data_IF_177461531430
#
_entry.id   IF_177461531430
#
_cell.length_a   1.000
_cell.length_b   1.000
_cell.length_c   1.000
_cell.angle_alpha   90.00
_cell.angle_beta   90.00
_cell.angle_gamma   90.00
#
_symmetry.space_group_name_H-M   'P 1'
#
loop_
_entity.id
_entity.type
_entity.pdbx_description
1 polymer ?
#
# COMPACT_ATOMS: atom_id res chain seq x y z
N UNK A 1 35.94 44.52 22.64
CA UNK A 1 36.13 43.70 21.14
C UNK A 1 35.57 42.55 21.46
N UNK A 2 34.52 42.43 21.75
CA UNK A 2 34.15 40.77 22.11
C UNK A 2 33.93 40.10 20.94
N UNK A 3 34.69 38.70 20.69
CA UNK A 3 33.89 37.76 19.65
C UNK A 3 33.18 37.19 19.56
N UNK A 4 31.82 37.07 19.01
CA UNK A 4 30.94 35.93 19.29
C UNK A 4 31.13 34.60 18.48
N UNK A 5 31.14 33.95 18.83
CA UNK A 5 31.43 32.63 18.01
C UNK A 5 29.72 32.18 18.01
N UNK A 6 29.27 32.22 16.93
CA UNK A 6 28.13 31.66 16.10
C UNK A 6 28.75 29.80 16.18
N UNK A 7 28.02 29.47 16.91
CA UNK A 7 27.68 27.92 16.78
C UNK A 7 27.02 26.93 15.61
N UNK A 8 27.27 27.04 14.82
CA UNK A 8 26.97 26.25 13.87
C UNK A 8 26.55 24.73 14.56
N UNK A 9 25.28 24.48 14.73
CA UNK A 9 24.88 23.52 14.90
C UNK A 9 24.26 23.10 13.78
N UNK A 10 25.16 22.05 13.74
CA UNK A 10 24.78 20.97 12.52
C UNK A 10 23.38 19.69 13.12
N UNK A 11 22.19 20.20 12.85
CA UNK A 11 21.22 19.08 12.87
C UNK A 11 21.55 18.12 11.96
N UNK A 12 22.26 16.83 12.60
CA UNK A 12 22.17 15.70 11.96
C UNK A 12 20.77 15.13 11.93
N UNK A 13 20.03 15.44 10.51
CA UNK A 13 19.15 14.36 9.91
C UNK A 13 19.27 12.85 10.50
N UNK A 14 18.74 12.28 11.11
CA UNK A 14 18.90 10.82 11.81
C UNK A 14 17.77 9.91 10.69
N UNK A 15 18.84 10.01 9.22
CA UNK A 15 17.73 9.08 8.19
C UNK A 15 17.49 8.08 9.40
N UNK A 16 16.14 7.84 9.21
CA UNK A 16 15.40 6.53 9.54
C UNK A 16 15.70 5.88 8.18
N UNK A 17 16.60 4.95 8.54
CA UNK A 17 16.42 3.78 7.29
C UNK A 17 15.32 3.01 7.52
N UNK A 18 14.64 3.04 6.11
CA UNK A 18 13.47 2.31 6.07
C UNK A 18 13.79 0.90 6.24
N UNK A 19 13.03 -0.18 6.88
CA UNK A 19 13.31 -1.07 7.05
C UNK A 19 13.77 -2.12 5.86
N UNK A 20 14.52 -3.23 5.87
CA UNK A 20 14.80 -4.01 5.10
C UNK A 20 13.20 -4.90 4.62
N UNK A 21 13.01 -5.06 3.39
CA UNK A 21 12.06 -5.65 3.59
C UNK A 21 11.77 -6.10 1.86
N UNK A 22 10.85 -7.81 2.22
CA UNK A 22 11.15 -8.25 0.89
C UNK A 22 9.61 -8.60 0.43
N UNK A 23 9.42 -8.63 -1.20
CA UNK A 23 8.01 -8.86 -1.66
C UNK A 23 7.95 -10.72 -1.73
N UNK A 24 7.18 -11.36 -1.38
CA UNK A 24 6.73 -12.77 -1.49
C UNK A 24 5.14 -12.56 -2.34
N UNK A 25 5.48 -13.82 -3.26
CA UNK A 25 4.07 -13.66 -4.32
C UNK A 25 4.09 -15.50 -3.47
N UNK A 26 2.42 -15.30 -3.03
CA UNK A 26 1.97 -16.99 -2.73
C UNK A 26 1.30 -17.73 -3.75
N UNK A 27 0.57 -18.76 -4.32
CA UNK A 27 -0.47 -19.58 -4.40
C UNK A 27 -1.41 -19.06 -3.24
N UNK A 28 -2.68 -19.01 -3.34
CA UNK A 28 -3.92 -18.57 -3.08
C UNK A 28 -5.07 -19.77 -3.31
N UNK A 29 -5.51 -21.26 -2.50
CA UNK A 29 -6.01 -21.30 -2.67
C UNK A 29 -7.43 -21.30 -1.78
N UNK A 30 -8.71 -21.54 -2.56
CA UNK A 30 -9.82 -21.09 -1.59
C UNK A 30 -11.30 -22.81 -1.96
N UNK A 31 -11.35 -23.03 -0.86
CA UNK A 31 -12.25 -24.43 -1.14
C UNK A 31 -12.92 -24.26 0.23
N UNK A 32 -14.39 -24.63 0.07
CA UNK A 32 -15.32 -24.62 1.25
C UNK A 32 -15.30 -23.07 1.99
N UNK A 33 -15.10 -21.89 1.90
CA UNK A 33 -14.84 -20.98 2.60
C UNK A 33 -13.22 -21.29 3.30
N UNK A 34 -12.34 -21.96 3.23
CA UNK A 34 -11.04 -22.39 3.95
C UNK A 34 -10.52 -22.04 2.98
N UNK A 35 -9.01 -21.02 3.30
CA UNK A 35 -7.73 -20.58 2.23
C UNK A 35 -6.82 -21.12 3.07
N UNK A 36 -6.12 -21.03 1.95
CA UNK A 36 -4.85 -21.67 2.18
C UNK A 36 -3.40 -20.95 0.99
N UNK A 37 -2.52 -20.37 1.45
CA UNK A 37 -1.63 -20.16 0.61
C UNK A 37 -0.23 -21.36 0.73
N UNK A 38 0.74 -21.38 -0.59
CA UNK A 38 1.54 -22.69 -0.64
C UNK A 38 2.15 -21.44 -1.63
N UNK A 39 3.61 -22.24 -1.86
CA UNK A 39 4.44 -22.04 -2.75
C UNK A 39 5.37 -20.68 -2.95
N UNK A 40 5.87 -19.70 -1.95
CA UNK A 40 6.11 -18.31 -1.96
C UNK A 40 7.47 -18.67 -2.49
N UNK A 41 7.38 -17.37 -3.30
CA UNK A 41 8.74 -16.91 -4.23
C UNK A 41 8.65 -15.22 -4.09
N UNK A 42 10.35 -15.26 -3.58
CA UNK A 42 10.32 -14.13 -3.44
C UNK A 42 10.60 -13.04 -5.01
N UNK A 43 9.77 -11.96 -4.88
CA UNK A 43 10.06 -11.97 -5.93
C UNK A 43 10.68 -10.29 -6.36
N UNK A 44 10.71 -9.88 -5.12
CA UNK A 44 12.01 -9.01 -5.06
C UNK A 44 13.45 -9.35 -5.25
N UNK A 45 13.75 -10.13 -4.32
CA UNK A 45 14.84 -10.64 -3.87
C UNK A 45 16.15 -9.42 -4.17
N UNK A 46 16.22 -8.81 -3.15
CA UNK A 46 16.84 -7.16 -3.36
C UNK A 46 16.76 -6.71 -2.30
N UNK A 47 18.41 -5.97 -2.04
CA UNK A 47 18.69 -5.84 -0.52
C UNK A 47 17.98 -4.41 -0.88
N UNK A 48 17.13 -4.02 0.98
CA UNK A 48 16.65 -2.95 0.99
C UNK A 48 14.99 -2.76 1.24
N UNK A 49 14.46 -1.57 0.71
CA UNK A 49 13.22 -1.16 1.12
C UNK A 49 12.52 -2.03 -0.65
N UNK A 50 11.74 -2.85 -0.22
CA UNK A 50 10.59 -3.83 -1.04
C UNK A 50 9.96 -3.48 -0.99
N UNK A 51 8.28 -2.69 -1.40
CA UNK A 51 7.51 -2.77 -0.51
C UNK A 51 5.97 -2.47 -1.33
N UNK A 52 4.68 -1.97 -0.39
CA UNK A 52 3.72 -1.51 -1.07
C UNK A 52 3.30 -2.02 -2.46
N UNK A 53 3.27 -3.57 -2.68
CA UNK A 53 2.72 -4.34 -4.45
C UNK A 53 1.12 -3.80 -4.43
N UNK A 54 0.59 -4.11 -5.60
CA UNK A 54 -0.18 -4.01 -5.64
C UNK A 54 -0.07 -4.90 -7.69
N UNK A 55 -1.42 -5.32 -7.20
CA UNK A 55 -2.05 -6.26 -8.79
C UNK A 55 -2.03 -5.72 -9.72
N UNK A 56 -1.87 -5.36 -11.24
CA UNK A 56 -2.37 -4.77 -12.05
C UNK A 56 -3.49 -5.86 -12.43
N UNK A 57 -4.94 -5.00 -13.11
CA UNK A 57 -6.52 -5.69 -12.71
C UNK A 57 -6.41 -7.32 -14.13
N UNK A 58 -5.71 -7.29 -14.54
CA UNK A 58 -5.60 -8.69 -15.28
C UNK A 58 -4.90 -9.86 -14.21
N UNK A 59 -4.51 -9.64 -13.24
CA UNK A 59 -3.77 -10.15 -12.72
C UNK A 59 -2.62 -11.01 -13.02
N UNK A 60 -1.95 -10.66 -13.97
CA UNK A 60 -0.72 -10.99 -14.57
C UNK A 60 0.52 -10.57 -14.26
N UNK A 61 0.29 -9.29 -13.40
CA UNK A 61 2.16 -8.77 -13.27
C UNK A 61 1.57 -7.88 -11.87
N UNK A 62 2.83 -7.70 -10.69
CA UNK A 62 2.68 -7.36 -9.31
C UNK A 62 3.36 -5.74 -9.76
N UNK A 63 3.05 -4.21 -9.38
CA UNK A 63 3.85 -3.34 -9.37
C UNK A 63 4.37 -3.54 -7.81
N UNK A 64 5.28 -2.73 -7.58
CA UNK A 64 5.76 -2.59 -6.04
C UNK A 64 6.90 -1.59 -6.26
N UNK A 65 7.63 -0.61 -5.19
CA UNK A 65 8.87 -0.03 -4.62
C UNK A 65 9.45 -1.02 -4.36
N UNK A 66 10.66 -0.34 -5.26
CA UNK A 66 11.98 -1.28 -4.77
C UNK A 66 13.24 -0.29 -5.01
N UNK A 67 13.89 -0.65 -4.34
CA UNK A 67 15.30 0.74 -3.80
C UNK A 67 16.26 -0.17 -4.71
N UNK A 68 16.53 0.58 -5.45
CA UNK A 68 18.25 0.51 -6.09
C UNK A 68 19.32 1.58 -6.01
N UNK A 69 20.55 1.45 -5.68
CA UNK A 69 21.55 2.52 -5.50
C UNK A 69 21.08 4.12 -4.66
N UNK A 70 20.61 3.58 -3.56
CA UNK A 70 19.95 4.93 -2.66
C UNK A 70 18.62 5.35 -3.13
N UNK A 71 17.98 4.51 -4.35
CA UNK A 71 17.07 5.54 -4.92
C UNK A 71 15.71 4.44 -4.75
N UNK A 72 14.72 4.81 -4.51
CA UNK A 72 13.52 3.52 -4.82
C UNK A 72 12.33 4.00 -5.97
N UNK A 73 12.64 3.00 -7.06
CA UNK A 73 11.22 2.99 -8.39
C UNK A 73 10.50 2.20 -8.08
N UNK A 74 9.75 2.25 -8.74
CA UNK A 74 8.72 1.32 -9.74
C UNK A 74 9.03 0.49 -10.28
N UNK A 75 8.75 -1.03 -10.02
CA UNK A 75 8.72 -2.39 -10.58
C UNK A 75 7.75 -3.10 -11.23
N UNK A 76 7.23 -3.76 -12.01
CA UNK A 76 6.80 -4.32 -12.38
C UNK A 76 7.25 -5.68 -12.65
N UNK A 77 6.60 -6.64 -11.83
CA UNK A 77 6.96 -8.30 -12.20
C UNK A 77 5.46 -9.05 -12.38
N UNK A 78 6.22 -9.91 -13.79
CA UNK A 78 5.25 -10.61 -14.66
C UNK A 78 5.54 -12.29 -13.89
N UNK A 79 4.30 -12.41 -13.61
CA UNK A 79 4.05 -13.85 -12.67
C UNK A 79 4.55 -14.68 -13.54
N UNK A 80 4.25 -14.80 -14.51
CA UNK A 80 4.40 -16.14 -15.64
C UNK A 80 5.74 -16.25 -16.15
N UNK A 81 6.49 -15.00 -16.11
CA UNK A 81 7.96 -15.29 -16.63
C UNK A 81 8.52 -14.79 -15.27
N UNK A 82 8.56 -14.77 -14.30
CA UNK A 82 9.64 -13.93 -13.52
C UNK A 82 10.20 -12.45 -13.78
N UNK A 83 9.93 -12.01 -15.01
CA UNK A 83 10.46 -11.01 -15.51
C UNK A 83 9.98 -9.45 -14.75
N UNK A 84 11.11 -8.92 -14.04
CA UNK A 84 11.33 -7.42 -13.56
C UNK A 84 11.81 -6.76 -14.70
N UNK A 85 10.63 -5.37 -14.89
CA UNK A 85 10.94 -4.13 -15.52
C UNK A 85 10.74 -2.76 -14.89
N UNK A 86 11.83 -2.18 -14.37
CA UNK A 86 11.84 -0.80 -14.24
C UNK A 86 11.07 0.17 -14.69
N UNK A 87 9.79 0.79 -14.24
CA UNK A 87 8.95 1.69 -14.65
C UNK A 87 9.13 3.19 -14.84
N UNK A 88 9.66 3.33 -13.55
CA UNK A 88 10.23 4.92 -12.92
C UNK A 88 11.62 4.71 -13.13
N UNK A 89 12.29 5.91 -13.21
CA UNK A 89 13.94 6.38 -13.10
C UNK A 89 13.91 7.64 -13.14
N UNK A 90 12.81 8.29 -12.00
CA UNK A 90 13.80 9.84 -12.03
C UNK A 90 14.71 10.16 -10.82
N UNK A 91 14.33 11.33 -10.56
CA UNK A 91 15.40 12.26 -9.37
C UNK A 91 14.91 11.61 -8.60
N UNK A 92 13.59 11.72 -8.10
CA UNK A 92 12.79 11.40 -6.91
C UNK A 92 12.70 10.14 -6.26
N UNK A 93 11.48 9.44 -5.45
CA UNK A 93 11.81 8.56 -5.13
C UNK A 93 10.32 8.18 -5.23
N UNK A 94 9.71 7.21 -6.19
CA UNK A 94 8.47 6.51 -6.30
C UNK A 94 7.69 5.39 -5.48
N UNK A 95 6.67 5.67 -4.66
CA UNK A 95 5.68 4.66 -3.68
C UNK A 95 4.28 4.50 -4.08
N UNK A 96 4.29 2.97 -3.30
CA UNK A 96 2.55 2.67 -3.35
C UNK A 96 1.72 3.29 -4.68
N UNK A 97 2.58 2.12 -5.98
CA UNK A 97 1.44 2.30 -7.22
C UNK A 97 0.47 1.55 -7.43
N UNK A 98 -0.06 2.31 -8.16
CA UNK A 98 -1.49 1.72 -8.51
C UNK A 98 -1.84 2.12 -9.70
N UNK A 99 -2.46 0.63 -10.36
CA UNK A 99 -3.04 1.00 -11.83
C UNK A 99 -3.96 1.76 -12.02
N UNK A 100 -4.44 2.83 -12.96
CA UNK A 100 -5.30 3.25 -12.86
C UNK A 100 -6.45 2.95 -14.38
N UNK A 101 -7.70 2.58 -13.36
CA UNK A 101 -8.60 1.76 -14.81
C UNK A 101 -7.65 0.74 -15.12
N UNK A 102 -8.18 0.18 -16.50
CA UNK A 102 -7.66 -1.09 -17.28
C UNK A 102 -7.06 -0.84 -18.23
N UNK A 103 -6.85 0.57 -18.44
CA UNK A 103 -5.27 0.78 -19.20
C UNK A 103 -3.95 1.02 -18.99
N UNK A 104 -3.37 1.34 -19.55
CA UNK A 104 -1.60 1.51 -19.82
C UNK A 104 -1.10 2.49 -19.06
N UNK A 105 -1.15 2.44 -17.69
CA UNK A 105 -1.25 3.85 -17.42
C UNK A 105 -1.15 3.73 -15.59
N UNK A 106 -0.63 3.94 -14.45
CA UNK A 106 -0.18 4.20 -12.99
C UNK A 106 -0.55 5.32 -12.26
N UNK A 107 -0.51 5.20 -10.95
CA UNK A 107 -0.49 6.34 -10.12
C UNK A 107 0.72 5.89 -9.00
N UNK A 108 1.28 6.88 -8.80
CA UNK A 108 2.68 6.80 -7.72
C UNK A 108 2.70 7.58 -7.22
N UNK A 109 2.78 7.78 -5.26
CA UNK A 109 3.83 8.64 -4.85
C UNK A 109 4.76 9.33 -5.53
N UNK A 110 5.06 10.77 -5.75
CA UNK A 110 6.96 10.89 -5.65
C UNK A 110 7.25 11.54 -4.66
N UNK A 111 8.16 11.44 -3.80
CA UNK A 111 9.12 12.57 -3.44
C UNK A 111 10.41 12.88 -3.75
N UNK A 112 10.80 13.92 -3.96
CA UNK A 112 11.26 14.48 -4.67
C UNK A 112 12.32 14.92 -3.52
N UNK A 113 13.84 15.53 -3.60
CA UNK A 113 15.39 15.69 -3.28
C UNK A 113 14.98 16.53 -2.11
N UNK A 114 13.51 17.91 -2.40
CA UNK A 114 13.21 18.87 -1.60
C UNK A 114 12.38 18.63 -0.69
N UNK A 115 11.95 17.35 -0.15
CA UNK A 115 11.09 17.01 0.06
C UNK A 115 9.43 16.89 -0.33
N UNK A 116 9.21 17.82 -1.55
CA UNK A 116 8.19 17.94 -2.60
C UNK A 116 7.50 15.85 -2.40
N UNK A 117 6.33 16.38 -2.23
CA UNK A 117 5.67 14.69 -2.20
C UNK A 117 4.01 15.13 -2.99
N UNK A 118 4.53 14.60 -4.02
CA UNK A 118 2.90 14.46 -4.68
C UNK A 118 2.49 13.22 -5.33
N UNK A 119 0.90 12.62 -5.79
CA UNK A 119 0.55 11.74 -6.46
C UNK A 119 0.96 12.13 -7.79
N UNK A 120 1.35 11.61 -8.86
CA UNK A 120 1.98 11.55 -10.45
C UNK A 120 1.07 10.37 -10.98
N UNK A 121 0.95 10.54 -12.21
CA UNK A 121 0.64 9.37 -13.06
C UNK A 121 1.85 9.00 -13.79
N UNK A 122 1.85 7.63 -14.58
CA UNK A 122 2.64 7.60 -15.17
C UNK A 122 2.44 6.67 -16.17
N UNK A 123 2.63 6.64 -17.68
CA UNK A 123 2.86 5.51 -18.40
C UNK A 123 3.27 4.45 -18.38
N UNK A 124 2.79 3.27 -18.47
CA UNK A 124 3.52 1.76 -18.22
C UNK A 124 4.70 1.97 -19.18
N UNK A 125 4.98 3.00 -20.70
CA UNK A 125 5.74 2.73 -21.49
C UNK A 125 6.87 4.04 -21.60
N UNK A 126 6.30 5.21 -21.32
CA UNK A 126 7.08 6.57 -21.58
C UNK A 126 7.92 6.62 -19.99
N UNK A 127 7.90 6.29 -18.93
CA UNK A 127 8.96 6.54 -17.95
C UNK A 127 8.72 8.29 -17.25
N UNK A 128 7.39 8.98 -18.20
CA UNK A 128 7.52 10.11 -17.89
C UNK A 128 6.30 10.05 -16.74
N UNK A 129 6.40 11.31 -16.00
CA UNK A 129 5.04 11.66 -14.89
C UNK A 129 4.76 13.20 -14.75
N UNK A 130 3.29 12.75 -14.31
CA UNK A 130 2.12 14.03 -15.04
C UNK A 130 1.84 14.09 -13.09
N UNK A 131 2.02 15.44 -12.64
CA UNK A 131 1.33 15.47 -10.93
C UNK A 131 -0.31 15.64 -11.55
N UNK A 132 -1.06 14.59 -10.79
CA UNK A 132 -2.49 14.44 -10.41
C UNK A 132 -3.16 15.67 -9.15
N UNK A 133 -2.66 15.69 -8.68
CA UNK A 133 -2.77 16.29 -7.37
C UNK A 133 -1.70 17.47 -6.69
N UNK A 134 -1.61 18.90 -7.41
CA UNK A 134 -0.73 19.62 -6.97
C UNK A 134 -0.86 20.20 -5.33
N UNK A 135 -1.84 20.36 -4.98
CA UNK A 135 -2.45 20.79 -3.81
C UNK A 135 -1.98 20.37 -2.28
N UNK A 136 -2.30 18.77 -2.31
CA UNK A 136 -2.21 17.81 -1.72
C UNK A 136 -0.48 17.07 -1.31
N UNK A 137 -0.56 17.06 -0.06
CA UNK A 137 0.75 15.72 0.16
C UNK A 137 0.15 14.92 0.51
N UNK A 138 0.08 13.62 -0.74
CA UNK A 138 -0.07 12.50 -0.33
C UNK A 138 0.77 11.52 0.34
N UNK A 139 0.46 10.35 0.96
CA UNK A 139 0.71 9.32 1.39
C UNK A 139 0.74 8.28 0.57
N UNK A 140 -0.49 8.01 0.24
CA UNK A 140 -1.36 6.85 0.12
C UNK A 140 -2.24 7.44 -0.31
N UNK A 141 -3.14 6.50 -1.42
CA UNK A 141 -4.14 6.41 -2.02
C UNK A 141 -5.15 5.25 -2.49
N UNK A 142 -6.40 5.44 -2.84
CA UNK A 142 -7.07 4.19 -3.55
C UNK A 142 -8.34 4.82 -4.79
N UNK A 143 -8.45 4.13 -5.99
CA UNK A 143 -9.17 4.78 -6.34
C UNK A 143 -10.59 4.44 -6.37
N UNK A 144 -11.72 5.14 -6.23
CA UNK A 144 -12.78 5.04 -6.39
C UNK A 144 -13.70 4.74 -7.61
N UNK A 145 -12.61 5.66 -8.70
CA UNK A 145 -12.82 5.19 -10.24
C UNK A 145 -12.66 6.16 -11.39
N UNK A 146 -11.85 6.15 -12.01
CA UNK A 146 -11.70 6.99 -13.62
C UNK A 146 -10.76 8.35 -13.00
N UNK A 147 -11.74 9.40 -11.93
CA UNK A 147 -11.95 10.68 -12.01
C UNK A 147 -11.70 10.69 -10.41
N UNK A 148 -12.08 9.80 -9.69
CA UNK A 148 -11.84 10.06 -8.21
C UNK A 148 -10.97 9.24 -7.20
N UNK A 149 -10.32 9.64 -6.31
CA UNK A 149 -9.79 8.71 -5.18
C UNK A 149 -10.06 9.31 -4.07
N UNK A 150 -9.38 8.29 -3.09
CA UNK A 150 -9.22 8.68 -1.89
C UNK A 150 -8.12 8.79 -1.49
N UNK A 151 -7.11 9.76 -1.04
CA UNK A 151 -6.13 10.10 -0.13
C UNK A 151 -5.58 10.06 1.28
N UNK A 152 -4.89 9.34 1.62
CA UNK A 152 -4.39 9.45 2.86
C UNK A 152 -3.23 10.83 2.88
N UNK A 153 -3.59 12.63 3.21
CA UNK A 153 -2.70 13.34 3.13
C UNK A 153 -2.34 13.56 4.15
N UNK A 154 -0.81 14.16 4.37
CA UNK A 154 0.01 14.17 5.18
C UNK A 154 -0.71 15.41 5.66
N UNK A 155 -0.51 15.93 7.61
CA UNK A 155 -0.55 16.97 8.36
C UNK A 155 -0.67 16.13 9.73
N UNK A 156 -0.96 17.19 10.61
CA UNK A 156 -1.52 17.03 11.75
C UNK A 156 -3.29 17.40 12.33
N UNK A 157 -3.98 16.58 12.18
CA UNK A 157 -3.80 15.37 12.36
C UNK A 157 -3.91 14.69 10.58
N UNK A 158 -3.28 13.87 9.93
CA UNK A 158 -3.45 13.24 8.52
C UNK A 158 -5.37 13.04 8.46
N UNK A 159 -5.72 12.96 6.99
CA UNK A 159 -6.72 13.45 6.53
C UNK A 159 -6.85 12.42 5.81
N UNK A 160 -8.87 11.70 5.49
CA UNK A 160 -8.77 11.23 4.28
C UNK A 160 -9.37 12.33 3.21
N UNK A 161 -9.43 12.53 2.45
CA UNK A 161 -9.59 13.27 1.34
C UNK A 161 -10.14 12.31 0.20
N UNK A 162 -11.52 12.58 -0.31
CA UNK A 162 -12.27 12.28 -1.83
C UNK A 162 -11.71 13.58 -2.94
N UNK A 163 -10.79 13.22 -3.33
CA UNK A 163 -10.32 14.11 -5.08
C UNK A 163 -11.02 14.04 -5.84
N UNK A 164 -11.74 14.92 -6.84
CA UNK A 164 -12.51 14.78 -8.09
C UNK A 164 -11.70 15.48 -9.16
N UNK A 165 -10.58 14.74 -9.80
CA UNK A 165 -9.94 14.87 -10.49
C UNK A 165 -10.00 16.32 -11.81
N UNK A 166 -11.04 16.27 -12.34
CA UNK A 166 -12.05 16.96 -13.57
C UNK A 166 -12.23 18.22 -12.71
N UNK A 167 -12.81 18.00 -12.00
CA UNK A 167 -13.54 19.41 -11.15
C UNK A 167 -12.44 20.01 -10.08
N UNK A 168 -11.13 19.27 -10.18
CA UNK A 168 -9.79 20.14 -9.51
C UNK A 168 -10.34 20.23 -7.93
N UNK A 169 -11.71 19.51 -6.88
CA UNK A 169 -12.04 19.60 -6.04
C UNK A 169 -11.45 18.59 -5.07
N UNK A 170 -10.83 18.58 -4.03
CA UNK A 170 -10.90 17.86 -2.67
C UNK A 170 -12.03 18.10 -1.36
N UNK A 171 -12.24 17.32 -0.78
CA UNK A 171 -12.94 17.12 0.18
C UNK A 171 -12.68 16.48 1.27
N UNK A 172 -12.17 16.78 2.43
CA UNK A 172 -11.98 16.15 3.85
C UNK A 172 -13.46 15.70 4.36
N UNK A 173 -12.81 13.70 4.54
CA UNK A 173 -14.13 13.09 4.64
C UNK A 173 -13.88 12.44 6.04
N UNK A 174 -12.85 12.26 6.63
CA UNK A 174 -12.33 11.93 8.11
C UNK A 174 -10.76 12.49 8.39
N UNK A 175 -10.13 12.27 9.66
CA UNK A 175 -9.15 12.53 10.11
C UNK A 175 -8.49 11.44 10.84
N UNK A 176 -6.96 11.35 11.34
CA UNK A 176 -6.59 10.41 12.35
C UNK A 176 -6.74 9.03 11.25
N UNK A 177 -5.89 9.16 9.87
CA UNK A 177 -6.94 7.56 9.52
C UNK A 177 -5.61 7.39 9.32
N UNK A 178 -5.45 5.66 9.10
CA UNK A 178 -4.37 4.60 8.33
C UNK A 178 -4.15 5.18 7.36
N UNK A 179 -3.02 4.20 6.83
CA UNK A 179 -2.68 3.91 5.44
C UNK A 179 -3.35 3.22 4.28
N UNK A 180 -4.03 2.53 4.51
CA UNK A 180 -5.15 1.21 3.55
C UNK A 180 -6.02 2.21 3.43
N UNK A 181 -6.18 2.13 2.00
CA UNK A 181 -7.16 2.76 1.27
C UNK A 181 -8.15 1.73 -0.10
N UNK A 182 -8.73 1.24 0.29
CA UNK A 182 -9.33 -0.13 -0.90
C UNK A 182 -11.03 -0.08 -1.24
N UNK A 183 -11.22 -0.31 -2.64
CA UNK A 183 -12.24 -0.56 -2.83
C UNK A 183 -12.99 -1.70 -2.66
N UNK A 184 -14.21 -1.97 -1.85
CA UNK A 184 -15.24 -2.46 -1.75
C UNK A 184 -15.61 -3.60 -2.51
N UNK A 185 -15.03 -4.84 -2.65
CA UNK A 185 -15.41 -6.06 -3.87
C UNK A 185 -17.28 -5.91 -4.14
N UNK A 186 -17.33 -5.63 -5.24
CA UNK A 186 -18.93 -5.85 -6.35
C UNK A 186 -19.94 -4.79 -5.22
N UNK A 187 -18.94 -3.62 -4.82
CA UNK A 187 -19.93 -2.43 -4.29
C UNK A 187 -19.49 -1.26 -5.17
N UNK A 188 -20.21 -0.06 -4.53
CA UNK A 188 -19.85 1.22 -4.73
C UNK A 188 -18.89 1.54 -4.01
N UNK A 189 -18.80 1.03 -2.70
CA UNK A 189 -18.12 1.59 -1.39
C UNK A 189 -16.64 1.57 -1.72
N UNK A 190 -16.18 1.95 -0.61
CA UNK A 190 -14.84 1.97 0.02
C UNK A 190 -14.21 1.85 1.23
N UNK A 191 -13.14 1.30 1.72
CA UNK A 191 -13.14 0.89 2.99
C UNK A 191 -11.41 1.88 3.62
N UNK A 192 -11.64 2.36 4.51
CA UNK A 192 -10.13 2.69 5.31
C UNK A 192 -10.23 2.24 6.75
N UNK A 193 -9.15 2.54 6.92
CA UNK A 193 -8.82 2.65 8.68
C UNK A 193 -8.51 3.65 9.31
N UNK A 194 -9.39 3.83 10.67
CA UNK A 194 -10.18 4.89 11.28
C UNK A 194 -9.02 4.20 12.91
N UNK A 195 -8.35 5.73 12.96
CA UNK A 195 -7.42 5.65 14.36
C UNK A 195 -8.32 6.76 15.21
N UNK A 196 -9.38 6.79 15.16
CA UNK A 196 -9.80 8.20 16.14
C UNK A 196 -10.33 7.40 17.27
N UNK A 197 -10.17 6.10 17.41
CA UNK A 197 -10.26 5.29 18.63
C UNK A 197 -9.63 3.80 18.95
N UNK A 198 -8.96 3.57 20.09
CA UNK A 198 -8.63 2.45 20.05
C UNK A 198 -9.26 1.41 20.55
N UNK A 199 -9.36 0.25 20.13
CA UNK A 199 -8.76 -0.42 18.88
C UNK A 199 -8.64 0.15 17.45
N UNK A 200 -8.17 0.64 16.85
CA UNK A 200 -8.71 1.27 15.35
C UNK A 200 -9.45 0.36 14.69
N UNK A 201 -10.12 0.72 13.55
CA UNK A 201 -11.27 0.35 13.17
C UNK A 201 -10.98 0.36 11.51
N UNK A 202 -11.34 -0.73 10.78
CA UNK A 202 -12.14 -0.68 9.54
C UNK A 202 -13.42 -0.73 9.14
N UNK A 203 -13.64 1.11 8.21
CA UNK A 203 -14.85 1.10 8.07
C UNK A 203 -14.87 1.27 6.91
N UNK A 204 -16.49 1.07 6.25
CA UNK A 204 -16.77 1.19 4.86
C UNK A 204 -16.93 2.56 4.82
N UNK A 205 -16.75 3.23 3.54
CA UNK A 205 -17.15 4.91 3.27
C UNK A 205 -17.66 4.48 1.67
N UNK A 206 -19.25 5.52 1.96
CA UNK A 206 -19.58 5.67 0.29
C UNK A 206 -19.11 7.30 -0.33
N UNK A 207 -18.44 6.78 -0.87
CA UNK A 207 -17.63 8.54 -1.31
C UNK A 207 -18.54 9.29 -2.34
N UNK A 208 -19.97 8.93 -2.53
CA UNK A 208 -21.45 9.84 -2.77
C UNK A 208 -21.38 10.20 -1.64
N UNK A 209 -22.09 10.06 -0.49
CA UNK A 209 -22.57 10.92 1.14
C UNK A 209 -21.88 10.71 1.98
N UNK A 210 -20.59 10.42 2.12
CA UNK A 210 -19.82 10.20 2.88
C UNK A 210 -19.96 9.71 4.13
N UNK A 211 -20.87 8.96 4.01
CA UNK A 211 -21.23 8.37 5.21
C UNK A 211 -20.43 7.03 5.40
N UNK A 212 -20.07 6.62 6.70
CA UNK A 212 -19.17 5.30 7.08
C UNK A 212 -19.79 4.57 7.72
N UNK A 213 -19.82 3.58 7.92
CA UNK A 213 -20.20 2.07 9.08
C UNK A 213 -18.81 1.32 9.09
N UNK A 214 -19.00 1.00 10.31
CA UNK A 214 -17.72 -0.10 11.67
C UNK A 214 -17.89 -1.44 10.82
N UNK A 215 -16.76 -1.82 9.83
CA UNK A 215 -16.63 -3.43 9.34
C UNK A 215 -15.96 -4.07 10.45
N UNK A 216 -15.15 -4.06 11.00
CA UNK A 216 -14.38 -4.68 12.15
C UNK A 216 -12.92 -3.85 12.74
N UNK A 217 -12.94 -4.67 13.83
CA UNK A 217 -11.92 -3.63 14.37
C UNK A 217 -10.60 -4.43 13.57
N UNK A 218 -9.40 -3.66 13.98
CA UNK A 218 -7.85 -3.97 13.80
C UNK A 218 -7.18 -5.12 14.35
N UNK A 219 -6.15 -5.61 14.38
CA UNK A 219 -4.99 -5.60 15.31
C UNK A 219 -4.80 -4.56 16.00
N UNK A 220 -3.77 -4.95 17.12
CA UNK A 220 -3.14 -3.64 17.74
C UNK A 220 -1.91 -3.39 16.91
N UNK A 221 -1.83 -2.19 16.33
CA UNK A 221 -0.58 -1.58 15.76
C UNK A 221 -1.00 -1.98 14.13
N UNK A 222 -1.48 -3.03 13.52
CA UNK A 222 -1.93 -3.31 12.30
C UNK A 222 -2.67 -2.63 11.16
N UNK A 223 -1.85 -1.98 10.37
CA UNK A 223 -2.33 -0.73 9.53
C UNK A 223 -2.76 -1.34 7.80
N UNK A 224 -2.73 -2.61 7.58
CA UNK A 224 -2.56 -2.79 6.73
C UNK A 224 -3.61 -4.28 6.22
N UNK A 225 -4.78 -4.04 5.28
CA UNK A 225 -5.70 -5.15 5.29
C UNK A 225 -5.52 -5.36 3.35
N UNK A 226 -6.37 -6.39 2.85
CA UNK A 226 -6.67 -6.34 1.39
C UNK A 226 -7.64 -7.49 1.38
N UNK A 227 -8.33 -6.97 0.20
CA UNK A 227 -9.45 -7.64 -0.09
C UNK A 227 -9.53 -8.74 -1.04
N UNK A 228 -10.48 -9.91 -1.18
CA UNK A 228 -10.47 -11.04 -1.81
C UNK A 228 -11.74 -10.24 -2.83
N UNK A 229 -11.23 -10.69 -4.55
CA UNK A 229 -12.52 -10.34 -4.93
C UNK A 229 -13.92 -11.28 -4.68
N UNK A 230 -14.22 -12.28 -4.14
CA UNK A 230 -15.23 -12.75 -2.98
C UNK A 230 -15.68 -11.76 -1.84
N UNK A 231 -15.09 -10.89 -1.42
CA UNK A 231 -15.58 -9.99 -0.32
C UNK A 231 -15.11 -10.33 0.95
N UNK A 232 -13.92 -11.36 1.14
CA UNK A 232 -13.35 -11.90 2.18
C UNK A 232 -12.10 -10.66 2.74
N UNK A 233 -11.64 -10.36 3.68
CA UNK A 233 -10.22 -9.51 4.24
C UNK A 233 -9.39 -10.06 4.79
N UNK A 234 -8.39 -9.63 4.38
CA UNK A 234 -6.65 -10.42 4.54
C UNK A 234 -6.43 -9.14 5.58
N UNK A 235 -5.80 -9.64 6.46
CA UNK A 235 -5.02 -9.03 7.41
C UNK A 235 -3.47 -9.37 7.97
N UNK A 236 -2.46 -9.40 8.14
CA UNK A 236 -1.67 -9.54 9.24
C UNK A 236 -2.15 -9.17 10.43
N UNK A 237 -1.24 -10.20 11.66
CA UNK A 237 -0.85 -9.87 12.68
C UNK A 237 0.54 -10.54 13.09
N UNK A 238 1.44 -9.84 13.32
CA UNK A 238 2.95 -10.08 13.60
C UNK A 238 2.90 -11.37 12.24
N UNK A 239 3.33 -12.79 12.13
CA UNK A 239 3.95 -13.83 11.87
C UNK A 239 2.59 -14.45 11.13
N UNK A 240 1.35 -14.14 11.58
CA UNK A 240 -0.02 -14.85 11.39
C UNK A 240 -0.60 -13.93 9.96
N UNK A 241 -1.22 -14.35 8.93
CA UNK A 241 -2.10 -14.20 8.26
C UNK A 241 -3.68 -14.69 8.85
N UNK A 242 -4.40 -13.82 8.64
CA UNK A 242 -5.92 -13.90 9.08
C UNK A 242 -6.60 -13.42 7.74
N UNK A 243 -7.63 -14.15 8.15
CA UNK A 243 -9.10 -13.51 7.01
C UNK A 243 -10.44 -13.10 8.23
N UNK A 244 -11.53 -12.71 7.63
CA UNK A 244 -12.25 -12.11 7.89
C UNK A 244 -13.94 -12.47 7.04
N UNK A 245 -14.87 -12.52 6.93
CA UNK A 245 -15.74 -12.31 6.08
C UNK A 245 -16.81 -11.73 7.15
N UNK A 246 -17.30 -10.82 6.41
CA UNK A 246 -18.00 -9.96 7.16
C UNK A 246 -19.71 -10.38 6.87
N UNK A 247 -19.89 -11.49 6.32
CA UNK A 247 -21.19 -12.08 5.98
C UNK A 247 -21.44 -13.40 7.54
N UNK A 248 -20.20 -14.09 7.90
CA UNK A 248 -20.17 -15.09 8.66
C UNK A 248 -19.26 -15.39 9.69
N UNK A 249 -18.26 -14.44 9.77
CA UNK A 249 -16.91 -14.43 10.64
C UNK A 249 -17.46 -13.59 11.98
N UNK A 250 -17.58 -13.68 13.04
CA UNK A 250 -17.43 -12.49 14.34
C UNK A 250 -16.25 -11.90 14.52
N UNK A 251 -15.20 -12.15 14.06
CA UNK A 251 -13.55 -11.89 14.56
C UNK A 251 -12.67 -12.65 13.39
N UNK A 252 -11.80 -11.80 13.41
CA UNK A 252 -10.72 -12.39 12.52
C UNK A 252 -10.29 -13.96 12.90
N UNK A 253 -10.24 -14.78 11.91
CA UNK A 253 -9.62 -16.12 11.81
C UNK A 253 -8.57 -16.32 11.25
N UNK A 254 -7.51 -17.16 11.70
CA UNK A 254 -6.55 -17.45 11.89
C UNK A 254 -6.22 -18.25 10.16
N UNK A 255 -5.52 -18.01 9.50
CA UNK A 255 -5.78 -18.96 8.22
C UNK A 255 -4.28 -19.41 7.54
N UNK A 256 -2.65 -18.81 8.25
CA UNK A 256 -1.67 -19.13 7.91
C UNK A 256 -0.77 -18.98 8.76
N UNK A 257 0.43 -19.34 9.05
CA UNK A 257 1.88 -18.92 10.08
C UNK A 257 2.91 -18.59 8.93
N UNK A 258 3.51 -17.93 8.95
CA UNK A 258 4.52 -17.41 8.21
C UNK A 258 5.57 -18.23 8.53
N UNK A 259 5.91 -18.41 9.39
CA UNK A 259 7.04 -19.40 9.90
C UNK A 259 6.94 -20.99 9.24
N UNK A 260 6.06 -21.04 8.80
CA UNK A 260 6.12 -22.17 8.16
C UNK A 260 7.20 -22.64 6.96
N UNK A 261 6.84 -21.19 6.32
CA UNK A 261 7.12 -20.95 5.31
C UNK A 261 9.29 -20.14 5.56
N UNK A 262 9.26 -19.81 6.89
CA UNK A 262 10.82 -19.49 7.43
C UNK A 262 10.84 -17.93 7.06
N UNK A 263 9.35 -17.61 6.42
CA UNK A 263 8.91 -15.83 6.72
C UNK A 263 8.68 -15.20 8.75
N UNK A 264 8.57 -13.90 8.55
CA UNK A 264 8.53 -13.95 9.58
C UNK A 264 7.71 -11.78 9.52
N UNK A 265 7.04 -11.45 10.26
CA UNK A 265 6.42 -10.17 9.94
C UNK A 265 5.63 -9.49 8.97
N UNK A 266 4.57 -9.73 8.90
CA UNK A 266 3.70 -9.42 7.64
C UNK A 266 3.27 -7.65 7.83
N UNK A 267 4.01 -7.20 6.95
CA UNK A 267 3.71 -5.39 7.15
C UNK A 267 3.33 -4.98 5.79
N UNK A 268 2.85 -5.84 4.63
CA UNK A 268 1.81 -5.66 4.08
C UNK A 268 0.99 -6.46 2.98
N UNK A 269 -0.01 -6.40 2.36
CA UNK A 269 -0.26 -7.57 1.60
C UNK A 269 -1.66 -7.16 0.52
N UNK A 270 -1.38 -7.97 -0.48
CA UNK A 270 -2.37 -7.79 -1.75
C UNK A 270 -3.19 -9.06 -2.33
N UNK A 271 -4.09 -9.19 -2.36
CA UNK A 271 -4.33 -9.99 -3.47
C UNK A 271 -4.99 -9.71 -4.39
N UNK A 272 -5.12 -11.12 -5.29
CA UNK A 272 -5.13 -10.95 -6.72
C UNK A 272 -6.56 -10.59 -7.31
N UNK A 273 -6.72 -10.17 -8.35
CA UNK A 273 -8.33 -9.87 -9.03
C UNK A 273 -8.85 -10.95 -8.92
N UNK A 274 -8.17 -12.40 -9.17
CA UNK A 274 -8.48 -13.78 -9.48
C UNK A 274 -9.17 -14.15 -8.27
N UNK A 275 -8.41 -13.97 -6.52
CA UNK A 275 -8.16 -14.41 -5.75
C UNK A 275 -7.47 -15.77 -6.09
N UNK A 276 -6.77 -15.67 -7.19
CA UNK A 276 -5.54 -17.24 -6.86
C UNK A 276 -4.23 -16.97 -6.37
N UNK A 277 -3.80 -15.84 -6.02
CA UNK A 277 -2.48 -15.06 -5.59
C UNK A 277 -2.63 -14.23 -4.19
N UNK A 278 -1.92 -14.32 -3.48
CA UNK A 278 -1.52 -13.41 -2.34
C UNK A 278 0.14 -12.93 -2.51
N UNK A 279 0.36 -11.52 -2.19
CA UNK A 279 1.48 -10.88 -2.65
C UNK A 279 1.51 -10.32 -0.91
N UNK A 280 2.30 -10.73 -0.05
CA UNK A 280 3.26 -10.36 1.22
C UNK A 280 4.49 -9.43 1.05
N UNK A 281 4.62 -8.41 1.97
CA UNK A 281 5.61 -8.16 2.64
C UNK A 281 6.23 -8.36 3.36
N UNK A 282 7.24 -8.99 4.07
CA UNK A 282 7.73 -9.06 5.38
C UNK A 282 9.09 -8.15 5.69
N UNK A 283 9.28 -8.22 6.78
CA UNK A 283 10.70 -7.91 7.27
C UNK A 283 11.90 -9.09 6.87
N UNK A 284 12.79 -8.89 6.35
CA UNK A 284 14.26 -9.51 5.62
C UNK A 284 14.96 -9.09 6.73
N UNK A 285 15.01 -10.78 7.43
CA UNK A 285 15.56 -11.33 8.47
C UNK A 285 17.31 -10.84 8.17
N UNK A 286 18.25 -10.62 9.50
CA UNK A 286 19.34 -10.08 9.44
C UNK A 286 20.31 -11.17 8.95
N UNK A 287 20.97 -10.45 7.85
CA UNK A 287 21.75 -12.31 7.42
C UNK A 287 22.82 -12.22 8.62
N UNK A 288 22.72 -12.94 9.39
CA UNK A 288 24.00 -13.64 10.36
C UNK A 288 25.41 -13.45 9.84
N UNK A 289 25.94 -12.81 10.25
CA UNK A 289 27.65 -12.22 9.35
C UNK A 289 28.53 -13.35 10.17
#
# INVERSE_FOLDING_TARGET
MKRLWLKSMFLLGILWGQSSTEVYLFDLVSKEDVYAISNPINISNNPGYDNQPSFMKHGRAVLYASTRNGQTDIVSYQIRTGKKTWLTNTEGSEYSPLQIGSGNAFSAIRLDQDGTQLLYKYSMYSKQGKVLIPDLKIGYHGWVDRNRLLSFVLGDPHTLQLSALKEGKNQILDEKIGRSIHKIPKTSLMSYISKQNVPWTINSLDPETGMTDLIIHTFDGSEDFAWTPSGIMFMGGGDILYKYDPNYDQDWVAMADLNDFGLNDITRLTVSPKGDKVVIVVVEKPVDK
#
